data_IF_158148454897
#
_entry.id   IF_158148454897
#
_cell.length_a   1.000
_cell.length_b   1.000
_cell.length_c   1.000
_cell.angle_alpha   90.00
_cell.angle_beta   90.00
_cell.angle_gamma   90.00
#
_symmetry.space_group_name_H-M   'P 1'
#
loop_
_entity.id
_entity.type
_entity.pdbx_description
1 polymer ?
#
# COMPACT_ATOMS: atom_id res chain seq x y z
N UNK A 1 -9.84 6.14 -7.24
CA UNK A 1 -8.46 5.30 -6.97
C UNK A 1 -9.19 4.25 -6.29
N UNK A 2 -7.76 3.06 -6.51
CA UNK A 2 -7.91 1.64 -6.11
C UNK A 2 -7.51 0.91 -5.29
N UNK A 3 -7.55 0.06 -4.27
CA UNK A 3 -6.82 -0.64 -3.36
C UNK A 3 -5.78 -1.25 -4.29
N UNK A 4 -4.51 -0.91 -3.66
CA UNK A 4 -3.21 -1.71 -4.16
C UNK A 4 -2.81 -2.60 -3.42
N UNK A 5 -2.35 -2.15 -2.16
CA UNK A 5 -1.89 -3.35 -0.93
C UNK A 5 -3.13 -2.74 0.45
N UNK A 6 -2.78 -4.07 1.04
CA UNK A 6 -3.62 -4.52 2.24
C UNK A 6 -3.07 -4.62 3.48
N UNK A 7 -2.68 -4.41 4.50
CA UNK A 7 -1.56 -5.57 4.95
C UNK A 7 -1.55 -4.25 6.96
N UNK A 8 -1.42 -5.44 7.75
CA UNK A 8 -0.78 -4.83 9.14
C UNK A 8 0.37 -4.02 9.74
N UNK A 9 1.21 -4.97 8.32
CA UNK A 9 2.44 -4.58 8.45
C UNK A 9 3.64 -3.32 8.01
N UNK A 10 3.39 -2.15 9.20
CA UNK A 10 3.49 -1.06 8.59
C UNK A 10 5.12 -0.77 7.97
N UNK A 11 6.02 -2.22 8.47
CA UNK A 11 7.19 -1.76 7.16
C UNK A 11 7.10 -2.08 5.62
N UNK A 12 5.80 -2.77 5.34
CA UNK A 12 5.65 -3.03 3.87
C UNK A 12 5.14 -2.02 3.31
N UNK A 13 4.24 -1.05 4.23
CA UNK A 13 3.55 -0.20 3.78
C UNK A 13 4.55 1.23 3.11
N UNK A 14 5.38 1.56 4.29
CA UNK A 14 6.45 2.27 3.96
C UNK A 14 7.40 1.93 2.63
N UNK A 15 7.96 0.51 2.19
CA UNK A 15 8.86 0.02 1.39
C UNK A 15 7.93 -0.02 0.56
N UNK A 16 6.28 -0.45 0.38
CA UNK A 16 5.69 -0.33 -1.27
C UNK A 16 5.51 1.78 -1.46
N UNK A 17 5.40 2.44 -0.60
CA UNK A 17 5.50 3.76 -0.27
C UNK A 17 6.95 4.64 -1.64
N UNK A 18 7.70 3.89 -0.98
CA UNK A 18 9.17 4.30 -1.46
C UNK A 18 9.57 3.55 -2.75
N UNK A 19 9.10 2.87 -3.39
CA UNK A 19 8.81 2.27 -4.98
C UNK A 19 8.22 2.61 -5.62
N UNK A 20 6.84 2.98 -5.20
CA UNK A 20 5.61 3.53 -6.24
C UNK A 20 6.28 5.32 -6.16
N UNK A 21 6.76 6.02 -5.20
CA UNK A 21 7.31 7.24 -5.12
C UNK A 21 8.61 6.92 -5.95
N UNK A 22 9.65 6.45 -6.17
CA UNK A 22 10.45 6.65 -7.11
C UNK A 22 10.11 5.79 -8.83
N UNK A 23 9.05 5.66 -9.05
CA UNK A 23 8.21 5.48 -9.95
C UNK A 23 7.28 6.54 -10.36
N UNK A 24 7.27 7.73 -9.35
CA UNK A 24 6.85 8.98 -9.88
C UNK A 24 5.31 8.50 -10.07
N UNK A 25 4.56 7.36 -8.98
CA UNK A 25 3.19 6.69 -8.55
C UNK A 25 2.78 7.58 -7.34
N UNK A 26 1.76 8.06 -7.66
CA UNK A 26 1.05 9.03 -6.48
C UNK A 26 0.25 7.29 -5.88
N UNK A 27 0.75 7.44 -4.47
CA UNK A 27 -0.10 6.51 -3.58
C UNK A 27 -0.81 7.54 -2.06
N UNK A 28 -1.69 6.83 -1.45
CA UNK A 28 -2.66 7.24 -0.80
C UNK A 28 -2.49 5.88 0.63
N UNK A 29 -2.35 6.45 1.72
CA UNK A 29 -2.67 5.58 2.67
C UNK A 29 -4.19 5.75 3.53
N UNK A 30 -4.83 4.79 3.49
CA UNK A 30 -6.36 4.76 4.14
C UNK A 30 -5.96 4.19 5.26
N UNK A 31 -6.80 4.37 6.11
CA UNK A 31 -6.84 3.68 8.22
C UNK A 31 -6.01 4.14 8.51
N UNK A 32 -5.34 5.25 8.18
CA UNK A 32 -3.99 6.12 9.23
C UNK A 32 -4.61 6.45 10.59
N UNK A 33 -5.35 6.87 10.63
CA UNK A 33 -6.33 7.81 11.76
C UNK A 33 -6.46 6.20 13.00
N UNK A 34 -7.27 5.68 12.62
CA UNK A 34 -7.37 4.42 13.08
C UNK A 34 -6.21 3.81 13.76
N UNK A 35 -5.15 3.71 12.66
CA UNK A 35 -4.01 3.13 13.54
C UNK A 35 -3.22 3.93 14.51
N UNK A 36 -3.47 5.37 14.73
CA UNK A 36 -2.64 6.32 15.44
C UNK A 36 -3.51 6.52 17.05
N UNK A 37 -4.37 5.79 16.82
CA UNK A 37 -5.62 5.31 17.63
C UNK A 37 -4.91 3.91 18.60
N UNK A 38 -4.55 3.19 17.88
CA UNK A 38 -3.91 2.04 18.53
C UNK A 38 -2.77 2.17 18.75
N UNK A 39 -2.04 3.24 18.93
CA UNK A 39 -0.82 3.18 19.13
C UNK A 39 0.13 2.29 18.62
N UNK A 40 0.02 1.92 17.51
CA UNK A 40 1.11 0.83 16.53
C UNK A 40 1.02 -0.37 17.01
N UNK A 41 0.00 -1.03 17.60
CA UNK A 41 -0.10 -2.27 18.09
C UNK A 41 0.06 -3.04 16.55
N UNK A 42 -0.79 -2.45 15.64
CA UNK A 42 -0.92 -3.04 14.08
C UNK A 42 -2.39 -3.95 14.22
N UNK A 43 -2.95 -3.73 14.87
CA UNK A 43 -4.57 -4.60 14.96
C UNK A 43 -5.35 -4.85 13.92
N UNK A 44 -5.23 -3.48 13.47
CA UNK A 44 -6.07 -2.42 11.52
C UNK A 44 -5.43 -2.66 11.02
N UNK A 45 -5.80 -3.38 9.48
CA UNK A 45 -4.83 -2.85 8.50
C UNK A 45 -5.10 -1.95 8.03
N UNK A 46 -4.02 -1.80 7.24
CA UNK A 46 -3.86 -0.49 6.50
C UNK A 46 -3.79 -0.58 5.35
N UNK A 47 -4.17 0.04 4.43
CA UNK A 47 -5.09 0.00 2.82
C UNK A 47 -4.11 1.21 2.49
N UNK A 48 -3.10 0.79 1.12
CA UNK A 48 -2.54 1.37 0.31
C UNK A 48 -3.01 1.56 -1.11
N UNK A 49 -3.20 3.30 -1.54
CA UNK A 49 -4.57 3.03 -2.70
C UNK A 49 -4.12 4.11 -3.43
N UNK A 50 -4.08 3.92 -4.75
CA UNK A 50 -3.35 4.28 -5.72
C UNK A 50 -4.57 5.06 -6.85
N UNK A 51 -4.03 6.30 -7.79
CA UNK A 51 -4.82 6.41 -8.61
C UNK A 51 -5.29 5.23 -9.87
N UNK A 52 -6.23 5.09 -10.35
CA UNK A 52 -7.18 4.07 -11.33
C UNK A 52 -6.42 3.53 -12.60
N UNK A 53 -5.74 4.90 -12.98
CA UNK A 53 -4.77 4.68 -14.51
C UNK A 53 -3.70 4.12 -13.75
N UNK A 54 -3.32 4.67 -12.56
CA UNK A 54 -1.50 4.17 -12.27
C UNK A 54 -1.54 2.40 -11.98
N UNK A 55 -3.01 1.92 -11.66
CA UNK A 55 -2.65 0.55 -10.66
C UNK A 55 -2.38 -0.51 -11.61
N UNK A 56 -2.32 -0.52 -12.92
CA UNK A 56 -1.61 -1.48 -13.28
C UNK A 56 0.48 -1.69 -13.83
N UNK A 57 0.06 -0.34 -13.58
CA UNK A 57 2.02 0.05 -13.01
C UNK A 57 2.30 0.10 -11.95
N UNK A 58 1.21 0.48 -10.81
CA UNK A 58 1.89 0.09 -9.06
C UNK A 58 2.01 -1.61 -9.00
N UNK A 59 1.07 -2.18 -9.38
CA UNK A 59 1.01 -3.61 -9.22
C UNK A 59 1.97 -4.41 -9.61
N UNK A 60 2.83 -4.09 -11.35
CA UNK A 60 3.71 -4.62 -11.75
C UNK A 60 4.90 -4.23 -10.79
N UNK A 61 4.79 -2.52 -10.19
CA UNK A 61 6.16 -2.86 -9.26
C UNK A 61 6.31 -3.06 -8.00
N UNK A 62 4.90 -3.94 -7.66
CA UNK A 62 4.83 -4.56 -6.32
C UNK A 62 5.05 -6.21 -6.61
N UNK A 63 4.98 -6.52 -7.90
CA UNK A 63 5.27 -7.88 -8.60
C UNK A 63 7.07 -7.93 -8.20
N UNK A 64 7.07 -7.24 -9.71
CA UNK A 64 9.03 -7.15 -9.70
C UNK A 64 9.29 -7.02 -7.85
N UNK A 65 9.31 -6.68 -7.16
CA UNK A 65 9.80 -6.50 -5.94
C UNK A 65 9.42 -7.23 -4.44
N UNK A 66 8.83 -8.48 -5.33
CA UNK A 66 8.59 -9.78 -4.48
C UNK A 66 7.27 -9.45 -3.43
N UNK A 67 6.34 -8.15 -3.49
CA UNK A 67 5.49 -7.50 -2.16
C UNK A 67 3.96 -8.07 -2.90
N UNK A 68 3.48 -9.11 -1.94
CA UNK A 68 2.25 -9.83 -2.09
C UNK A 68 1.21 -8.41 -2.00
N UNK A 69 0.39 -8.20 -2.70
CA UNK A 69 -0.60 -7.59 -2.66
C UNK A 69 -1.90 -7.98 -3.02
N UNK A 70 -3.14 -7.43 -2.46
CA UNK A 70 -3.91 -7.89 -2.44
C UNK A 70 -5.18 -7.95 -3.59
N UNK A 71 -4.54 -9.01 -4.31
CA UNK A 71 -5.80 -9.69 -5.01
C UNK A 71 -5.40 -11.19 -5.82
N UNK A 72 -5.97 -11.76 -4.73
CA UNK A 72 -5.71 -13.44 -5.32
C UNK A 72 -7.26 -13.17 -6.30
N UNK A 73 -6.71 -13.57 -7.42
CA UNK A 73 -7.81 -13.47 -8.90
C UNK A 73 -7.66 -15.14 -8.73
#
# INVERSE_FOLDING_TARGET
MKELLRTTDITVVIFAKALLDGQCINCFEMDVNMSIMEAGTGLFPRRLMVCDRDLLCAQRVMRDNQIEYGMKY
#
